data_IF_680234377674
#
_entry.id   IF_680234377674
#
_cell.length_a   1.000
_cell.length_b   1.000
_cell.length_c   1.000
_cell.angle_alpha   90.00
_cell.angle_beta   90.00
_cell.angle_gamma   90.00
#
_symmetry.space_group_name_H-M   'P 1'
#
loop_
_entity.id
_entity.type
_entity.pdbx_description
1 polymer ?
#
# COMPACT_ATOMS: atom_id res chain seq x y z
N UNK A 1 19.67 -15.55 -9.21
CA UNK A 1 21.38 -14.95 -8.24
C UNK A 1 21.80 -14.51 -9.00
N UNK A 2 23.00 -13.27 -8.18
CA UNK A 2 23.44 -12.03 -8.55
C UNK A 2 24.95 -12.62 -8.08
N UNK A 3 26.12 -12.28 -8.87
CA UNK A 3 27.17 -12.00 -8.86
C UNK A 3 27.82 -10.76 -8.12
N UNK A 4 28.77 -11.01 -7.15
CA UNK A 4 29.74 -9.87 -6.68
C UNK A 4 31.04 -10.41 -6.93
N UNK A 5 31.90 -9.89 -7.23
CA UNK A 5 33.47 -10.47 -8.06
C UNK A 5 34.35 -9.10 -8.19
N UNK A 6 35.32 -9.65 -7.83
CA UNK A 6 36.63 -8.19 -8.63
C UNK A 6 36.64 -8.75 -10.47
N UNK A 7 36.45 -9.43 -10.63
CA UNK A 7 36.95 -10.08 -11.98
C UNK A 7 35.27 -9.74 -13.24
N UNK A 8 36.11 -9.16 -14.04
CA UNK A 8 34.93 -8.80 -14.84
C UNK A 8 35.00 -9.65 -16.37
N UNK A 9 36.13 -10.34 -16.63
CA UNK A 9 35.91 -11.16 -17.44
C UNK A 9 35.12 -12.93 -17.56
N UNK A 10 34.36 -12.81 -16.40
CA UNK A 10 33.26 -13.79 -15.86
C UNK A 10 31.72 -13.33 -16.39
N UNK A 11 31.54 -12.32 -16.73
CA UNK A 11 30.62 -11.31 -17.23
C UNK A 11 29.93 -12.68 -17.96
N UNK A 12 30.18 -12.69 -18.69
CA UNK A 12 29.50 -13.73 -19.99
C UNK A 12 29.10 -15.04 -19.47
N UNK A 13 30.01 -15.69 -18.50
CA UNK A 13 29.34 -17.11 -18.35
C UNK A 13 28.70 -16.89 -16.87
N UNK A 14 28.61 -15.91 -16.16
CA UNK A 14 27.41 -15.61 -15.66
C UNK A 14 26.04 -15.56 -16.40
N UNK A 15 26.39 -14.87 -17.27
CA UNK A 15 25.06 -14.78 -18.52
C UNK A 15 24.39 -16.12 -18.57
N UNK A 16 25.26 -17.36 -18.83
CA UNK A 16 25.07 -18.87 -19.12
C UNK A 16 24.97 -19.44 -18.21
N UNK A 17 24.34 -19.15 -16.57
CA UNK A 17 24.10 -19.63 -15.77
C UNK A 17 22.61 -18.84 -14.99
N UNK A 18 21.96 -18.31 -16.05
CA UNK A 18 20.95 -17.45 -15.87
C UNK A 18 21.05 -16.65 -14.51
N UNK A 19 22.12 -15.64 -14.66
CA UNK A 19 22.27 -14.59 -13.32
C UNK A 19 21.31 -13.64 -13.93
N UNK A 20 20.44 -13.34 -12.23
CA UNK A 20 19.78 -11.68 -12.46
C UNK A 20 20.58 -11.08 -12.86
N UNK A 21 22.30 -10.52 -12.54
CA UNK A 21 23.02 -9.55 -12.67
C UNK A 21 24.36 -10.33 -12.27
N UNK A 22 25.13 -9.18 -12.51
CA UNK A 22 26.81 -9.13 -12.30
C UNK A 22 27.49 -7.82 -11.84
N UNK A 23 28.13 -7.71 -10.86
CA UNK A 23 28.61 -6.90 -10.10
C UNK A 23 29.82 -7.09 -9.95
N UNK A 24 30.98 -6.02 -10.70
CA UNK A 24 31.86 -5.98 -10.43
C UNK A 24 32.89 -5.00 -9.33
N UNK A 25 33.45 -5.41 -8.34
CA UNK A 25 34.82 -4.78 -7.61
C UNK A 25 35.58 -3.39 -8.02
N UNK A 26 35.28 -2.15 -7.62
CA UNK A 26 34.44 -1.63 -6.80
C UNK A 26 33.24 -1.44 -6.92
N UNK A 27 31.92 -1.62 -5.87
CA UNK A 27 30.51 -1.89 -6.06
C UNK A 27 30.26 -0.26 -5.78
N UNK A 28 29.69 0.03 -6.88
CA UNK A 28 29.35 1.70 -7.06
C UNK A 28 27.55 1.52 -6.53
N UNK A 29 27.07 2.60 -5.61
CA UNK A 29 25.78 2.82 -4.65
C UNK A 29 24.82 2.38 -6.01
N UNK A 30 24.88 3.21 -6.99
CA UNK A 30 24.26 3.47 -8.62
C UNK A 30 24.22 1.97 -9.15
N UNK A 31 25.32 1.45 -8.90
CA UNK A 31 25.33 -0.21 -9.70
C UNK A 31 24.38 -0.73 -8.89
N UNK A 32 24.56 -1.07 -7.46
CA UNK A 32 24.09 -2.03 -6.50
C UNK A 32 22.01 -2.10 -7.10
N UNK A 33 22.12 -0.03 -6.62
CA UNK A 33 20.70 0.20 -6.86
C UNK A 33 19.98 -0.90 -7.61
N UNK A 34 20.80 -0.61 -9.51
CA UNK A 34 20.17 -1.12 -10.34
C UNK A 34 19.90 -2.87 -10.50
N UNK A 35 21.16 -3.56 -9.50
CA UNK A 35 21.06 -5.20 -9.40
C UNK A 35 20.14 -5.33 -8.43
N UNK A 36 19.48 -4.64 -7.23
CA UNK A 36 18.28 -5.03 -6.42
C UNK A 36 17.20 -4.70 -7.02
N UNK A 37 16.88 -3.72 -8.02
CA UNK A 37 15.82 -3.73 -8.83
C UNK A 37 15.60 -4.39 -9.71
N UNK A 38 16.61 -5.33 -10.48
CA UNK A 38 16.50 -6.48 -11.03
C UNK A 38 16.01 -7.97 -10.43
N UNK A 39 16.86 -7.79 -9.13
CA UNK A 39 16.30 -9.00 -8.35
C UNK A 39 14.51 -9.28 -7.78
N UNK A 40 14.31 -7.62 -7.26
CA UNK A 40 12.92 -7.39 -6.86
C UNK A 40 12.09 -7.65 -8.19
N UNK A 41 12.17 -7.55 -9.23
CA UNK A 41 11.49 -8.11 -10.51
C UNK A 41 11.35 -9.32 -10.51
N UNK A 42 12.78 -10.21 -10.18
CA UNK A 42 12.31 -11.07 -10.68
C UNK A 42 11.90 -12.72 -10.25
N UNK A 43 12.03 -11.74 -8.54
CA UNK A 43 11.31 -12.38 -7.49
C UNK A 43 9.78 -12.67 -7.70
N UNK A 44 8.92 -11.94 -8.64
CA UNK A 44 7.68 -11.32 -8.43
C UNK A 44 7.30 -10.48 -7.17
N UNK A 45 8.14 -10.14 -6.32
CA UNK A 45 7.90 -9.28 -5.49
C UNK A 45 8.33 -8.02 -5.44
N UNK A 46 7.08 -7.28 -6.32
CA UNK A 46 7.11 -6.10 -7.06
C UNK A 46 7.08 -4.87 -5.29
N UNK A 47 8.13 -5.16 -4.58
CA UNK A 47 8.44 -3.95 -3.63
C UNK A 47 8.56 -2.74 -4.24
N UNK A 48 7.95 -2.00 -4.49
CA UNK A 48 7.47 -0.53 -5.31
C UNK A 48 8.38 0.06 -4.54
N UNK A 49 9.71 0.17 -5.05
CA UNK A 49 10.82 1.09 -4.51
C UNK A 49 10.27 2.45 -5.19
N UNK A 50 9.31 3.29 -4.63
CA UNK A 50 8.99 4.43 -4.88
C UNK A 50 10.03 5.15 -5.57
N UNK A 51 10.30 5.59 -6.75
CA UNK A 51 11.37 6.89 -6.96
C UNK A 51 10.38 7.81 -6.11
N UNK A 52 10.99 8.74 -5.90
CA UNK A 52 9.86 10.21 -5.26
C UNK A 52 8.99 10.40 -6.07
N UNK A 53 7.85 9.42 -5.83
CA UNK A 53 6.60 10.24 -6.29
C UNK A 53 6.32 11.22 -5.33
N UNK A 54 5.60 12.75 -5.87
CA UNK A 54 5.17 13.11 -5.13
C UNK A 54 4.04 12.74 -3.99
N UNK A 55 3.92 12.85 -3.02
CA UNK A 55 2.98 12.03 -2.41
C UNK A 55 1.42 12.14 -2.91
N UNK A 56 0.30 11.13 -3.20
CA UNK A 56 -0.14 11.61 -3.82
C UNK A 56 -1.32 12.45 -2.85
N UNK A 57 -2.09 13.43 -3.29
CA UNK A 57 -2.74 14.22 -2.05
C UNK A 57 -4.02 14.33 -2.54
N UNK A 58 -4.81 14.04 -1.45
CA UNK A 58 -6.50 14.30 -1.58
C UNK A 58 -6.69 15.85 -1.71
N UNK A 59 -7.72 16.32 -2.02
CA UNK A 59 -8.37 17.71 -1.95
C UNK A 59 -9.33 17.26 -1.01
N UNK A 60 -9.93 18.11 0.18
CA UNK A 60 -10.23 17.95 1.43
C UNK A 60 -10.93 18.95 2.01
N UNK A 61 -12.19 19.35 2.44
CA UNK A 61 -12.85 20.48 2.79
C UNK A 61 -12.86 20.46 4.47
N UNK A 62 -12.56 21.22 4.80
CA UNK A 62 -12.25 21.86 6.30
C UNK A 62 -12.98 22.98 6.35
N UNK A 63 -13.96 22.91 7.29
CA UNK A 63 -14.80 24.17 7.66
C UNK A 63 -15.14 25.23 6.43
N UNK A 64 -15.35 24.87 5.13
CA UNK A 64 -15.75 25.94 3.78
C UNK A 64 -13.96 26.05 2.92
N UNK A 65 -13.04 25.39 3.76
CA UNK A 65 -11.37 25.83 3.17
C UNK A 65 -10.96 24.41 2.60
N UNK A 66 -10.37 24.32 1.45
CA UNK A 66 -9.74 23.08 0.43
C UNK A 66 -8.26 23.20 1.24
N UNK A 67 -8.03 21.84 2.06
CA UNK A 67 -6.96 21.41 2.24
C UNK A 67 -6.57 20.68 1.94
N UNK A 68 -4.73 20.46 1.46
CA UNK A 68 -4.32 19.05 0.74
C UNK A 68 -3.66 18.07 1.76
N UNK A 69 -4.31 17.30 1.83
CA UNK A 69 -3.77 16.39 2.94
C UNK A 69 -3.08 14.76 2.00
N UNK A 70 -1.77 14.30 2.12
CA UNK A 70 -1.34 13.35 1.75
C UNK A 70 -2.21 12.29 1.66
N UNK A 71 -2.29 10.82 0.72
CA UNK A 71 -2.93 9.91 0.79
C UNK A 71 -2.81 9.08 2.37
N UNK A 72 -1.48 8.85 2.70
CA UNK A 72 -0.89 8.28 3.50
C UNK A 72 -1.17 8.18 4.93
N UNK A 73 -1.88 9.32 4.67
CA UNK A 73 -2.31 9.90 6.68
C UNK A 73 -3.75 9.93 6.84
N UNK A 74 -4.72 9.03 5.67
CA UNK A 74 -5.51 9.03 5.94
C UNK A 74 -5.36 7.26 5.75
N UNK A 75 -6.06 6.67 7.13
CA UNK A 75 -6.52 5.54 7.55
C UNK A 75 -7.46 4.59 7.04
N UNK A 76 -8.44 5.72 6.74
CA UNK A 76 -9.93 5.04 5.87
C UNK A 76 -10.93 5.83 5.60
N UNK A 77 -11.67 5.62 4.63
CA UNK A 77 -13.06 6.26 4.25
C UNK A 77 -14.06 5.68 4.64
N UNK A 78 -14.87 6.86 5.46
CA UNK A 78 -16.64 6.50 5.60
C UNK A 78 -17.06 6.90 4.47
N UNK A 79 -18.16 6.22 3.58
CA UNK A 79 -19.42 6.59 2.59
C UNK A 79 -20.27 7.19 3.66
N UNK A 80 -21.06 8.47 3.69
CA UNK A 80 -22.16 9.14 4.05
C UNK A 80 -22.28 10.17 2.74
N UNK A 81 -23.82 9.41 2.61
CA UNK A 81 -24.49 9.63 1.36
C UNK A 81 -23.86 9.73 -0.04
N UNK A 82 -23.55 10.99 -0.42
CA UNK A 82 -23.32 11.49 -1.69
C UNK A 82 -21.85 11.63 -1.22
N UNK A 83 -21.61 12.00 -0.16
CA UNK A 83 -19.63 12.14 0.26
C UNK A 83 -19.51 11.24 0.58
N UNK A 84 -17.56 11.67 1.06
CA UNK A 84 -17.05 10.46 2.07
C UNK A 84 -16.01 11.40 3.23
N UNK A 85 -16.56 10.98 4.58
CA UNK A 85 -15.31 11.12 5.47
C UNK A 85 -13.81 10.88 5.07
N UNK A 86 -13.10 11.11 5.14
CA UNK A 86 -11.55 10.70 5.09
C UNK A 86 -11.00 10.90 6.56
N UNK A 87 -10.95 9.85 7.29
CA UNK A 87 -10.13 9.58 8.67
C UNK A 87 -8.76 9.38 8.90
N UNK A 88 -8.34 10.35 9.18
CA UNK A 88 -7.01 11.02 9.61
C UNK A 88 -6.18 10.58 11.31
N UNK A 89 -5.08 10.53 11.90
CA UNK A 89 -5.34 10.38 13.25
C UNK A 89 -5.04 12.08 13.66
N UNK A 90 -5.37 12.98 12.71
CA UNK A 90 -5.46 14.56 13.14
C UNK A 90 -6.40 15.20 12.81
N UNK A 91 -7.91 14.41 12.38
CA UNK A 91 -8.98 14.45 12.62
C UNK A 91 -9.94 14.00 10.90
N UNK A 92 -10.78 14.48 10.81
CA UNK A 92 -11.82 13.67 9.71
C UNK A 92 -12.27 15.27 8.53
N UNK A 93 -12.30 14.86 7.40
CA UNK A 93 -12.26 15.25 6.50
C UNK A 93 -13.11 15.35 5.23
N UNK A 94 -13.99 16.28 4.98
CA UNK A 94 -15.13 16.27 4.12
C UNK A 94 -14.52 15.50 2.23
N UNK A 95 -14.80 15.09 2.06
CA UNK A 95 -14.08 14.97 0.08
C UNK A 95 -15.39 14.21 -0.51
N UNK A 96 -15.51 15.50 -1.56
CA UNK A 96 -16.85 15.64 -2.43
C UNK A 96 -16.03 14.03 -3.77
N UNK A 97 -16.40 13.13 -3.15
CA UNK A 97 -15.85 11.75 -3.77
C UNK A 97 -17.14 10.77 -3.34
N UNK A 98 -17.46 9.82 -4.14
CA UNK A 98 -18.38 9.11 -3.77
C UNK A 98 -16.78 7.69 -3.34
N UNK A 99 -17.07 6.71 -2.66
CA UNK A 99 -16.14 5.61 -2.11
C UNK A 99 -16.00 4.47 -3.14
N UNK A 100 -16.85 4.54 -4.24
CA UNK A 100 -16.43 3.81 -5.31
C UNK A 100 -15.26 4.23 -6.04
N UNK A 101 -15.14 5.70 -6.44
CA UNK A 101 -14.46 6.18 -7.44
C UNK A 101 -13.30 6.25 -6.40
N UNK A 102 -13.14 6.53 -4.82
CA UNK A 102 -11.65 6.22 -4.22
C UNK A 102 -10.76 4.99 -4.04
N UNK A 103 -11.94 3.82 -4.20
CA UNK A 103 -11.31 2.08 -4.37
C UNK A 103 -11.21 2.56 -5.79
N UNK A 104 -11.41 3.06 -7.03
CA UNK A 104 -10.39 2.92 -8.13
C UNK A 104 -9.56 3.43 -8.44
N UNK A 105 -9.35 4.87 -7.76
CA UNK A 105 -8.02 5.61 -7.64
C UNK A 105 -7.48 5.34 -6.68
N UNK A 106 -7.06 4.50 -5.45
CA UNK A 106 -6.52 4.38 -4.08
C UNK A 106 -6.35 2.99 -4.09
N UNK A 107 -6.73 1.99 -4.77
CA UNK A 107 -6.35 0.16 -4.88
C UNK A 107 -4.97 0.32 -4.86
N UNK A 108 -4.26 0.83 -5.93
CA UNK A 108 -3.08 0.76 -6.01
C UNK A 108 -2.33 1.41 -4.56
N UNK A 109 -2.70 2.37 -3.63
CA UNK A 109 -2.07 2.58 -2.73
C UNK A 109 -2.38 1.97 -1.49
N UNK A 110 -2.61 0.74 -1.68
CA UNK A 110 -2.66 0.19 -0.38
C UNK A 110 -4.07 0.30 0.39
N UNK A 111 -4.57 1.06 -0.29
CA UNK A 111 -6.87 1.03 0.61
C UNK A 111 -7.10 -0.24 -0.59
N UNK A 112 -8.47 -1.00 0.53
CA UNK A 112 -8.92 -1.97 0.28
C UNK A 112 -10.58 -1.74 0.16
N UNK A 113 -11.49 -1.89 0.01
CA UNK A 113 -13.07 -1.97 0.19
C UNK A 113 -13.34 -3.02 1.06
N UNK A 114 -13.59 -2.78 2.63
CA UNK A 114 -14.05 -3.89 3.61
C UNK A 114 -15.10 -3.99 3.53
N UNK A 115 -16.23 -2.99 3.66
CA UNK A 115 -17.41 -2.87 3.57
C UNK A 115 -17.92 -1.87 2.49
N UNK A 116 -18.93 -1.93 2.41
CA UNK A 116 -19.97 -0.96 1.84
C UNK A 116 -19.56 0.50 1.70
N UNK A 117 -19.88 0.78 2.98
CA UNK A 117 -19.32 1.89 3.17
C UNK A 117 -18.18 2.27 4.23
N UNK A 118 -16.98 1.68 3.92
CA UNK A 118 -16.04 1.82 4.38
C UNK A 118 -14.81 1.29 3.31
N UNK A 119 -13.86 1.84 3.36
CA UNK A 119 -11.95 1.73 2.31
C UNK A 119 -11.29 2.28 3.45
N UNK A 120 -10.33 0.67 3.41
CA UNK A 120 -9.74 1.19 5.07
C UNK A 120 -7.94 1.17 4.11
N UNK A 121 -7.56 1.55 4.77
CA UNK A 121 -5.81 2.07 4.30
C UNK A 121 -5.05 0.49 5.09
N UNK A 122 -4.43 -0.63 4.63
CA UNK A 122 -3.76 -2.06 5.04
C UNK A 122 -2.83 -1.51 5.99
N UNK A 123 -2.04 -0.73 6.10
CA UNK A 123 -0.59 -0.11 6.72
C UNK A 123 -1.04 0.75 7.91
N UNK A 124 -2.50 0.81 7.95
CA UNK A 124 -3.15 1.08 9.21
C UNK A 124 -3.60 0.15 9.78
N UNK A 125 -3.71 -1.37 9.51
CA UNK A 125 -4.78 -2.44 10.03
C UNK A 125 -3.63 -3.16 11.10
N UNK A 126 -4.33 -2.69 12.10
CA UNK A 126 -2.82 -3.19 13.69
C UNK A 126 -3.35 -5.10 13.91
N UNK A 127 -4.56 -5.25 13.94
CA UNK A 127 -5.40 -6.52 14.57
C UNK A 127 -6.77 -6.55 13.48
N UNK A 128 -7.32 -7.96 13.41
CA UNK A 128 -8.38 -8.08 13.05
C UNK A 128 -9.74 -9.09 14.48
N UNK A 129 -10.27 -8.96 14.28
CA UNK A 129 -10.97 -9.52 15.75
C UNK A 129 -12.54 -9.78 15.16
N UNK A 130 -12.98 -10.84 15.59
CA UNK A 130 -14.72 -10.93 15.32
C UNK A 130 -15.11 -10.81 16.53
N UNK A 131 -15.83 -9.53 16.19
CA UNK A 131 -16.67 -8.82 17.07
C UNK A 131 -18.14 -9.76 17.76
N UNK A 132 -18.75 -8.98 18.12
CA UNK A 132 -19.94 -9.35 19.53
C UNK A 132 -20.95 -10.23 17.95
N UNK A 133 -20.81 -9.86 17.05
CA UNK A 133 -22.22 -10.09 16.06
C UNK A 133 -21.33 -11.34 15.53
N UNK A 134 -19.86 -11.86 15.65
CA UNK A 134 -19.64 -12.61 14.88
C UNK A 134 -18.77 -12.25 13.51
N UNK A 135 -18.89 -10.75 13.54
CA UNK A 135 -18.72 -10.15 12.09
C UNK A 135 -17.42 -9.94 12.37
N UNK A 136 -16.53 -10.16 11.09
CA UNK A 136 -15.08 -9.68 11.25
C UNK A 136 -14.74 -8.19 11.70
N UNK A 137 -13.97 -7.28 12.69
CA UNK A 137 -13.61 -5.99 12.57
C UNK A 137 -11.64 -5.88 12.38
N UNK A 138 -11.65 -4.85 11.88
CA UNK A 138 -10.33 -3.99 11.42
C UNK A 138 -9.80 -3.34 12.83
N UNK A 139 -9.01 -3.65 13.66
CA UNK A 139 -8.88 -2.61 14.69
C UNK A 139 -7.33 -1.61 13.41
N UNK A 140 -7.76 -0.15 13.74
CA UNK A 140 -6.72 0.39 13.23
C UNK A 140 -5.43 1.02 14.38
N UNK A 141 -4.16 1.18 13.86
CA UNK A 141 -3.28 2.34 15.01
C UNK A 141 -3.19 3.32 14.90
N UNK A 142 -3.54 3.92 13.82
CA UNK A 142 -3.69 5.69 14.69
C UNK A 142 -5.08 6.04 14.63
N UNK A 143 -5.79 5.53 14.79
CA UNK A 143 -6.97 5.57 15.20
C UNK A 143 -7.68 4.74 16.14
N UNK A 144 -8.17 5.06 17.22
CA UNK A 144 -9.28 4.81 17.79
C UNK A 144 -10.48 4.18 17.48
N UNK A 145 -10.58 3.76 16.50
CA UNK A 145 -12.00 3.37 15.22
C UNK A 145 -11.64 1.52 14.85
N UNK A 146 -12.75 0.97 15.30
CA UNK A 146 -13.04 0.04 14.28
C UNK A 146 -13.89 -0.51 13.26
N UNK A 147 -13.30 -0.80 12.32
CA UNK A 147 -14.33 -0.59 11.29
C UNK A 147 -14.72 -2.20 11.03
N UNK A 148 -15.92 -2.13 10.32
CA UNK A 148 -16.60 -3.62 10.15
C UNK A 148 -16.56 -4.15 9.00
N UNK A 149 -15.84 -5.42 8.68
CA UNK A 149 -15.99 -6.08 7.41
C UNK A 149 -17.18 -6.56 6.98
N UNK A 150 -17.88 -6.37 5.59
CA UNK A 150 -18.88 -6.98 5.30
C UNK A 150 -18.72 -8.74 5.08
N UNK A 151 -19.30 -9.48 5.42
CA UNK A 151 -19.65 -11.04 5.20
C UNK A 151 -18.43 -11.14 3.45
N UNK A 152 -19.08 -10.81 2.45
CA UNK A 152 -19.07 -10.80 1.02
C UNK A 152 -17.24 -10.59 0.86
N UNK A 153 -16.77 -9.74 2.19
CA UNK A 153 -15.05 -9.22 1.57
C UNK A 153 -14.37 -9.63 2.33
N UNK A 154 -14.94 -10.54 3.38
CA UNK A 154 -13.78 -11.05 4.61
C UNK A 154 -13.10 -12.18 3.87
N UNK A 155 -12.77 -12.87 3.02
CA UNK A 155 -12.32 -13.58 2.28
C UNK A 155 -10.90 -12.94 1.63
N UNK A 156 -11.56 -11.68 0.54
CA UNK A 156 -10.45 -10.93 -0.36
C UNK A 156 -9.62 -10.34 1.44
N UNK A 157 -9.79 -9.89 1.98
CA UNK A 157 -9.27 -9.06 3.11
C UNK A 157 -8.08 -10.14 3.57
N UNK A 158 -8.90 -11.31 4.23
CA UNK A 158 -7.72 -11.93 4.96
C UNK A 158 -6.76 -12.12 3.70
N UNK A 159 -7.19 -12.40 2.73
CA UNK A 159 -5.75 -13.07 1.13
C UNK A 159 -4.84 -11.75 1.64
N UNK A 160 -5.32 -10.54 1.56
CA UNK A 160 -4.20 -8.91 1.42
C UNK A 160 -3.32 -9.10 2.80
N UNK A 161 -4.05 -9.31 3.97
CA UNK A 161 -3.45 -9.42 5.23
C UNK A 161 -2.56 -10.87 5.77
N UNK A 162 -2.67 -11.61 4.38
CA UNK A 162 -1.84 -12.87 5.00
C UNK A 162 -2.38 -13.88 6.12
N UNK A 163 -3.92 -13.88 5.85
CA UNK A 163 -4.59 -14.66 7.31
C UNK A 163 -4.67 -15.49 6.44
N UNK A 164 -4.31 -15.83 5.42
CA UNK A 164 -5.50 -17.02 4.69
C UNK A 164 -4.88 -18.36 4.35
#
# INVERSE_FOLDING_TARGET
>A
MVFVTAFAEYAADAYNLDAVDYIVKPVEDARLSKALDKIETALGTRRVVHAPRQPLRLTVDRGGKKVFIPVADVCYFEARADFCNAVCAEGTYLINESISSLERRLGSEGFIRVHRSYLVNLEDVHNVEIGSTGLMELRLDRVSSTVPVSRRRAAEVKSHLGLA
#
